data_IF_721722002071
#
_entry.id   IF_721722002071
#
_cell.length_a   1.000
_cell.length_b   1.000
_cell.length_c   1.000
_cell.angle_alpha   90.00
_cell.angle_beta   90.00
_cell.angle_gamma   90.00
#
_symmetry.space_group_name_H-M   'P 1'
#
loop_
_entity.id
_entity.type
_entity.pdbx_description
1 polymer ?
#
# COMPACT_ATOMS: atom_id res chain seq x y z
N UNK A 1 -30.37 19.97 31.51
CA UNK A 1 -31.75 18.78 31.47
C UNK A 1 -31.03 17.54 30.74
N UNK A 2 -30.80 16.64 31.66
CA UNK A 2 -30.35 15.30 30.56
C UNK A 2 -31.86 14.54 30.55
N UNK A 3 -32.25 14.30 29.52
CA UNK A 3 -33.01 13.41 28.91
C UNK A 3 -32.14 11.95 29.16
N UNK A 4 -33.64 11.08 29.76
CA UNK A 4 -33.12 9.60 30.45
C UNK A 4 -33.81 9.32 29.52
N UNK A 5 -32.72 8.76 28.67
CA UNK A 5 -32.45 7.75 27.59
C UNK A 5 -33.04 6.41 28.29
N UNK A 6 -34.16 5.37 27.95
CA UNK A 6 -34.87 4.49 28.39
C UNK A 6 -34.41 3.19 27.42
N UNK A 7 -34.38 2.29 28.01
CA UNK A 7 -33.04 1.40 27.62
C UNK A 7 -34.01 0.24 26.29
N UNK A 8 -35.10 0.87 25.59
CA UNK A 8 -36.06 0.29 24.65
C UNK A 8 -35.68 0.67 23.14
N UNK A 9 -34.48 1.59 22.77
CA UNK A 9 -34.20 2.45 21.32
C UNK A 9 -33.00 2.36 20.34
N UNK A 10 -31.58 1.08 21.23
CA UNK A 10 -30.65 1.18 20.87
C UNK A 10 -30.59 0.59 19.35
N UNK A 11 -30.16 1.32 18.48
CA UNK A 11 -29.80 1.53 17.21
C UNK A 11 -29.74 2.37 15.98
N UNK A 12 -29.27 3.48 16.35
CA UNK A 12 -29.08 4.46 15.69
C UNK A 12 -28.31 5.79 15.63
N UNK A 13 -27.03 5.28 15.45
CA UNK A 13 -26.06 6.19 15.23
C UNK A 13 -24.90 5.64 14.88
N UNK A 14 -24.34 4.80 14.35
CA UNK A 14 -23.07 3.83 13.14
C UNK A 14 -23.41 3.63 11.84
N UNK A 15 -22.64 4.20 10.98
CA UNK A 15 -22.75 4.12 9.70
C UNK A 15 -22.15 2.35 9.93
N UNK A 16 -20.97 2.01 10.05
CA UNK A 16 -20.39 0.77 10.33
C UNK A 16 -20.58 0.23 12.15
N UNK A 17 -20.25 -1.30 11.98
CA UNK A 17 -20.69 -2.08 12.92
C UNK A 17 -19.25 -2.37 13.29
N UNK A 18 -18.93 -2.23 14.56
CA UNK A 18 -17.70 -2.49 14.71
C UNK A 18 -16.61 -3.83 14.30
N UNK A 19 -17.47 -4.94 13.85
CA UNK A 19 -16.46 -5.66 13.01
C UNK A 19 -16.33 -5.04 11.57
N UNK A 20 -17.35 -4.42 11.06
CA UNK A 20 -16.92 -4.32 9.78
C UNK A 20 -15.94 -3.01 9.68
N UNK A 21 -15.62 -2.42 11.22
CA UNK A 21 -14.42 -1.34 11.02
C UNK A 21 -12.79 -2.26 11.63
N UNK A 22 -13.16 -3.18 12.22
CA UNK A 22 -11.80 -3.74 12.32
C UNK A 22 -11.48 -4.54 10.92
N UNK A 23 -12.84 -5.13 10.67
CA UNK A 23 -12.21 -6.03 9.02
C UNK A 23 -11.51 -5.20 7.82
N UNK A 24 -12.64 -3.77 7.96
CA UNK A 24 -11.73 -2.37 6.85
C UNK A 24 -10.36 -2.35 7.21
N UNK A 25 -9.74 -2.13 8.33
CA UNK A 25 -8.60 -1.99 8.86
C UNK A 25 -7.53 -2.83 7.97
N UNK A 26 -8.21 -4.10 8.48
CA UNK A 26 -7.54 -5.26 7.93
C UNK A 26 -7.05 -4.88 6.29
N UNK A 27 -8.42 -4.96 5.72
CA UNK A 27 -8.92 -5.14 4.37
C UNK A 27 -7.86 -3.73 3.69
N UNK A 28 -7.68 -2.95 4.33
CA UNK A 28 -7.35 -1.33 4.12
C UNK A 28 -5.35 -1.26 4.17
N UNK A 29 -5.22 -1.97 5.14
CA UNK A 29 -3.60 -2.77 5.24
C UNK A 29 -3.42 -3.58 4.13
N UNK A 30 -3.70 -4.85 3.88
CA UNK A 30 -3.66 -5.44 2.86
C UNK A 30 -3.80 -5.16 1.65
N UNK A 31 -4.23 -4.44 1.14
CA UNK A 31 -4.46 -3.99 -0.13
C UNK A 31 -3.54 -2.74 -0.17
N UNK A 32 -3.02 -2.03 0.75
CA UNK A 32 -1.92 -0.83 0.61
C UNK A 32 -0.46 -2.25 0.73
N UNK A 33 -0.15 -3.32 0.79
CA UNK A 33 0.59 -3.58 1.01
C UNK A 33 0.86 -4.19 -0.21
N UNK A 34 -0.53 -4.89 -1.14
CA UNK A 34 0.05 -5.71 -2.06
C UNK A 34 -0.05 -4.13 -3.55
N UNK A 35 -0.60 -3.38 -3.18
CA UNK A 35 -0.70 -2.26 -4.15
C UNK A 35 0.65 -1.41 -4.24
N UNK A 36 0.93 -1.07 -3.34
CA UNK A 36 2.40 -0.67 -3.17
C UNK A 36 3.11 -1.38 -3.45
N UNK A 37 3.42 -2.98 -3.43
CA UNK A 37 4.41 -3.73 -4.28
C UNK A 37 4.41 -4.11 -5.28
N UNK A 38 3.04 -3.87 -6.06
CA UNK A 38 3.01 -4.15 -7.52
C UNK A 38 3.06 -2.61 -8.02
N UNK A 39 2.86 -1.86 -7.52
CA UNK A 39 3.15 -0.49 -7.76
C UNK A 39 4.63 -0.16 -8.11
N UNK A 40 5.66 -0.66 -7.09
CA UNK A 40 6.56 -0.73 -7.16
C UNK A 40 7.44 -1.75 -8.43
N UNK A 41 6.77 -2.87 -8.39
CA UNK A 41 7.21 -4.31 -9.35
C UNK A 41 7.03 -3.66 -10.99
N UNK A 42 5.68 -2.93 -11.30
CA UNK A 42 5.10 -2.67 -12.44
C UNK A 42 5.98 -1.42 -12.60
N UNK A 43 5.82 -0.34 -12.53
CA UNK A 43 6.64 1.25 -12.60
C UNK A 43 8.21 0.65 -12.70
N UNK A 44 8.66 -1.09 -11.79
CA UNK A 44 9.61 -1.06 -12.34
C UNK A 44 9.94 -2.34 -12.92
N UNK A 45 10.10 -2.18 -14.63
CA UNK A 45 10.82 -3.16 -15.37
C UNK A 45 12.77 -2.48 -14.77
N UNK A 46 13.31 -2.99 -14.30
CA UNK A 46 14.65 -2.59 -14.13
C UNK A 46 15.29 -2.56 -15.50
N UNK A 47 15.05 -1.15 -15.68
CA UNK A 47 15.52 -0.48 -16.89
C UNK A 47 16.76 0.34 -16.27
N UNK A 48 17.83 0.15 -16.71
CA UNK A 48 18.80 0.77 -16.59
C UNK A 48 19.06 1.82 -17.73
N UNK A 49 17.65 1.74 -19.00
CA UNK A 49 17.95 2.47 -19.74
C UNK A 49 16.41 3.25 -20.49
N UNK A 50 16.66 4.28 -20.83
CA UNK A 50 15.17 4.87 -21.47
C UNK A 50 14.51 4.41 -21.80
N UNK A 51 13.66 3.35 -22.24
CA UNK A 51 12.58 3.15 -22.88
C UNK A 51 11.34 4.18 -22.47
N UNK A 52 10.76 3.70 -23.98
CA UNK A 52 9.65 4.61 -23.93
C UNK A 52 8.26 3.98 -22.56
N UNK A 53 7.75 5.05 -21.95
CA UNK A 53 6.91 4.62 -20.78
C UNK A 53 5.54 4.40 -21.76
N UNK A 54 4.72 3.34 -21.53
CA UNK A 54 3.41 3.07 -21.80
C UNK A 54 2.27 4.33 -20.58
N UNK A 55 1.45 4.45 -21.27
CA UNK A 55 0.32 5.28 -20.85
C UNK A 55 -0.67 4.41 -21.15
N UNK A 56 -1.27 3.53 -20.43
CA UNK A 56 -2.56 2.73 -20.13
C UNK A 56 -3.71 3.33 -19.07
N UNK A 57 -4.55 3.94 -19.99
CA UNK A 57 -5.90 4.19 -19.23
C UNK A 57 -6.46 3.49 -18.75
N UNK A 58 -6.80 2.71 -17.48
CA UNK A 58 -7.91 1.66 -16.98
C UNK A 58 -9.03 1.66 -17.14
N UNK A 59 -9.98 0.63 -16.82
CA UNK A 59 -11.23 0.51 -16.31
C UNK A 59 -11.69 1.37 -14.80
N UNK A 60 -12.57 2.02 -14.68
CA UNK A 60 -12.36 2.88 -13.79
C UNK A 60 -13.67 3.72 -13.16
N UNK A 61 -14.69 3.53 -14.54
CA UNK A 61 -15.88 4.01 -14.76
C UNK A 61 -16.38 3.89 -13.79
N UNK A 62 -16.84 2.42 -13.16
CA UNK A 62 -18.24 1.83 -12.26
C UNK A 62 -18.04 2.38 -10.47
N UNK A 63 -16.55 2.51 -10.26
CA UNK A 63 -16.28 2.66 -9.16
C UNK A 63 -16.61 4.03 -8.78
N UNK A 64 -15.85 5.01 -9.98
CA UNK A 64 -16.01 6.70 -10.57
C UNK A 64 -17.59 7.12 -10.39
N UNK A 65 -18.35 6.68 -11.13
CA UNK A 65 -19.87 6.20 -10.81
C UNK A 65 -20.19 6.49 -9.52
N UNK A 66 -19.83 5.15 -8.99
CA UNK A 66 -20.84 4.91 -7.48
C UNK A 66 -19.79 6.23 -6.54
N UNK A 67 -18.92 6.07 -6.93
CA UNK A 67 -18.64 7.74 -5.74
C UNK A 67 -19.04 8.87 -6.64
N UNK A 68 -19.01 8.87 -7.51
CA UNK A 68 -19.65 10.55 -8.27
C UNK A 68 -21.59 10.19 -7.80
N UNK A 69 -22.09 8.96 -7.79
CA UNK A 69 -23.52 9.27 -7.03
C UNK A 69 -24.14 9.95 -5.83
N UNK A 70 -22.30 9.03 -5.07
CA UNK A 70 -22.44 9.38 -3.83
C UNK A 70 -22.49 10.80 -3.42
N UNK A 71 -21.59 11.26 -3.90
CA UNK A 71 -20.78 12.71 -3.56
C UNK A 71 -22.24 13.58 -4.28
N UNK A 72 -23.07 13.29 -5.35
CA UNK A 72 -24.46 14.39 -6.04
C UNK A 72 -25.27 13.94 -4.81
N UNK A 73 -25.52 12.83 -4.40
CA UNK A 73 -26.37 12.71 -3.16
C UNK A 73 -25.67 13.51 -2.03
N UNK A 74 -24.63 13.62 -1.26
CA UNK A 74 -24.46 13.85 -0.69
C UNK A 74 -24.49 15.56 -0.70
N UNK A 75 -24.31 16.61 -2.13
CA UNK A 75 -24.63 17.62 -2.39
C UNK A 75 -26.01 18.04 -2.38
N UNK A 76 -26.67 17.15 -3.17
CA UNK A 76 -28.41 17.25 -2.78
C UNK A 76 -28.79 17.61 -1.40
N UNK A 77 -28.48 16.00 -0.96
CA UNK A 77 -28.94 15.99 0.59
C UNK A 77 -28.80 17.46 1.72
N UNK A 78 -27.15 17.84 1.48
CA UNK A 78 -26.42 19.11 2.05
C UNK A 78 -27.54 20.42 1.97
N UNK A 79 -27.77 20.36 0.74
CA UNK A 79 -28.10 21.79 0.29
C UNK A 79 -29.26 21.88 0.61
N UNK A 80 -30.05 21.05 0.48
CA UNK A 80 -31.46 21.20 0.91
C UNK A 80 -32.00 21.71 2.39
N UNK A 81 -32.48 22.82 2.27
CA UNK A 81 -32.46 23.46 3.53
C UNK A 81 -34.03 23.12 4.32
N UNK A 82 -35.09 22.29 2.89
CA UNK A 82 -36.47 22.00 3.38
C UNK A 82 -36.57 20.35 4.52
N UNK A 83 -35.16 19.83 4.19
CA UNK A 83 -34.78 18.41 5.04
C UNK A 83 -34.55 18.91 6.41
N UNK A 84 -34.90 18.36 7.65
CA UNK A 84 -34.81 18.31 9.06
C UNK A 84 -32.69 17.53 9.06
N UNK A 85 -32.05 18.25 9.66
CA UNK A 85 -30.52 17.57 10.07
C UNK A 85 -30.94 15.90 10.57
N UNK A 86 -31.79 15.73 10.42
CA UNK A 86 -32.12 14.17 11.61
C UNK A 86 -32.65 13.63 10.29
N UNK A 87 -32.91 13.81 9.11
CA UNK A 87 -33.65 13.13 8.13
C UNK A 87 -32.48 13.53 7.04
N UNK A 88 -31.71 14.25 7.02
CA UNK A 88 -30.13 14.22 6.38
C UNK A 88 -29.52 13.12 6.85
N UNK A 89 -29.26 12.95 8.23
CA UNK A 89 -28.63 12.02 8.79
C UNK A 89 -28.92 10.58 8.53
N UNK A 90 -30.12 10.42 8.81
CA UNK A 90 -31.31 9.13 8.29
C UNK A 90 -30.79 8.88 6.48
N UNK A 91 -30.80 9.57 5.83
CA UNK A 91 -30.88 9.18 4.34
C UNK A 91 -29.90 8.99 4.00
N UNK A 92 -28.54 9.81 4.78
CA UNK A 92 -26.82 9.31 4.34
C UNK A 92 -26.30 8.06 4.86
N UNK A 93 -27.48 7.66 6.30
CA UNK A 93 -27.05 6.33 7.11
C UNK A 93 -28.05 5.38 6.04
N UNK A 94 -28.63 5.49 5.59
CA UNK A 94 -29.40 4.49 4.41
C UNK A 94 -28.32 4.06 3.01
N UNK A 95 -28.24 5.13 2.51
CA UNK A 95 -26.83 4.83 1.65
C UNK A 95 -26.07 4.25 1.90
N UNK A 96 -25.77 4.27 3.12
CA UNK A 96 -24.56 3.72 3.55
C UNK A 96 -24.68 1.75 4.00
N UNK A 97 -26.04 1.79 3.78
CA UNK A 97 -26.97 0.46 4.88
C UNK A 97 -27.24 -0.24 3.19
N UNK A 98 -27.83 0.31 2.25
CA UNK A 98 -27.93 -0.07 0.84
C UNK A 98 -26.82 -0.46 0.27
N UNK A 99 -25.27 -0.17 0.04
CA UNK A 99 -24.09 -0.42 -0.14
C UNK A 99 -23.80 -2.04 0.37
N UNK A 100 -24.89 -2.55 1.05
CA UNK A 100 -23.83 -3.36 2.00
C UNK A 100 -24.51 -4.56 1.14
N UNK A 101 -23.92 -4.97 0.50
CA UNK A 101 -24.16 -6.23 -0.47
C UNK A 101 -24.21 -8.05 0.46
N UNK A 102 -25.54 -8.48 0.30
CA UNK A 102 -25.29 -9.73 1.17
C UNK A 102 -25.02 -9.56 2.60
N UNK A 103 -25.20 -8.46 3.45
CA UNK A 103 -25.04 -7.71 4.82
C UNK A 103 -23.47 -7.91 4.60
N UNK A 104 -22.59 -7.79 3.91
CA UNK A 104 -21.20 -7.20 4.15
C UNK A 104 -20.46 -5.82 3.04
N UNK A 105 -19.64 -5.07 4.08
CA UNK A 105 -19.12 -4.08 2.97
C UNK A 105 -17.71 -4.38 2.17
N UNK A 106 -17.77 -4.51 0.68
CA UNK A 106 -16.10 -4.75 0.35
C UNK A 106 -15.84 -3.01 0.46
N UNK A 107 -14.05 -3.82 -0.17
CA UNK A 107 -13.22 -2.18 0.07
C UNK A 107 -14.11 -1.47 -0.87
N UNK A 108 -14.22 -1.70 -1.86
CA UNK A 108 -14.76 -1.19 -3.11
C UNK A 108 -16.01 -0.15 -3.16
N UNK A 109 -16.98 -0.40 -2.41
CA UNK A 109 -18.05 -0.45 -1.35
C UNK A 109 -17.73 0.68 -0.45
N UNK A 110 -16.86 0.39 -0.17
CA UNK A 110 -16.52 1.63 1.23
C UNK A 110 -15.82 2.76 0.67
N UNK A 111 -14.85 2.63 -0.35
CA UNK A 111 -14.32 3.66 -1.09
C UNK A 111 -15.45 4.70 -2.02
N UNK A 112 -16.20 4.17 -2.07
CA UNK A 112 -17.69 4.60 -2.97
C UNK A 112 -18.67 6.00 -2.09
N UNK A 113 -18.26 5.16 -1.14
CA UNK A 113 -19.11 5.62 -0.07
C UNK A 113 -18.13 6.86 0.88
N UNK A 114 -17.32 6.99 0.30
CA UNK A 114 -16.62 8.40 1.07
C UNK A 114 -16.48 9.47 1.12
N UNK A 115 -17.88 10.16 0.02
CA UNK A 115 -18.21 11.24 0.27
C UNK A 115 -19.39 11.66 1.39
N UNK A 116 -20.00 10.32 2.03
CA UNK A 116 -20.40 10.50 2.77
C UNK A 116 -20.22 10.70 4.37
N UNK A 117 -19.14 10.55 4.69
CA UNK A 117 -18.48 10.32 5.82
C UNK A 117 -17.91 11.70 6.57
N UNK A 118 -17.90 12.94 5.67
CA UNK A 118 -17.69 14.01 6.11
C UNK A 118 -18.87 14.79 6.73
N UNK A 119 -20.32 15.01 5.89
CA UNK A 119 -21.31 15.39 5.99
C UNK A 119 -21.86 14.82 7.49
N UNK A 120 -21.86 13.29 7.20
CA UNK A 120 -22.35 12.22 8.42
C UNK A 120 -21.25 13.06 10.20
N UNK A 121 -20.26 13.41 9.56
CA UNK A 121 -19.55 13.08 11.03
C UNK A 121 -19.91 15.20 11.27
N UNK A 122 -20.28 15.65 10.59
CA UNK A 122 -20.87 17.27 10.87
C UNK A 122 -22.11 17.04 11.43
N UNK A 123 -23.61 16.37 11.00
CA UNK A 123 -24.42 16.05 11.60
C UNK A 123 -24.13 15.49 12.98
N UNK A 124 -23.33 14.26 13.09
CA UNK A 124 -23.25 14.00 14.10
C UNK A 124 -22.73 14.87 15.61
N UNK A 125 -21.88 15.86 15.20
CA UNK A 125 -21.57 16.80 16.10
C UNK A 125 -22.50 17.62 16.32
N UNK A 126 -23.56 18.11 15.24
CA UNK A 126 -25.10 19.05 15.21
C UNK A 126 -25.60 18.45 16.15
N UNK A 127 -26.26 17.14 15.99
CA UNK A 127 -27.31 16.36 16.86
C UNK A 127 -27.09 15.89 18.04
N UNK A 128 -25.56 15.29 18.24
CA UNK A 128 -25.30 14.57 19.36
C UNK A 128 -24.21 15.50 20.14
N UNK A 129 -23.89 16.51 19.84
CA UNK A 129 -22.97 16.91 20.73
C UNK A 129 -21.38 16.75 20.18
N UNK A 130 -20.25 17.19 20.19
CA UNK A 130 -18.83 16.93 19.91
C UNK A 130 -18.32 16.14 20.68
N UNK A 131 -18.95 15.43 22.37
CA UNK A 131 -18.31 14.60 22.87
C UNK A 131 -19.22 13.27 22.83
N UNK A 132 -19.93 13.12 22.61
CA UNK A 132 -20.83 12.27 22.25
C UNK A 132 -20.50 11.08 21.22
N UNK A 133 -20.61 9.98 21.88
CA UNK A 133 -20.03 8.36 21.47
C UNK A 133 -20.45 7.78 19.53
N UNK A 134 -21.21 9.03 19.06
CA UNK A 134 -21.86 9.01 18.18
C UNK A 134 -21.02 9.78 17.19
N UNK A 135 -20.70 11.07 17.42
CA UNK A 135 -19.41 11.98 16.97
C UNK A 135 -18.21 11.68 16.64
N UNK A 136 -17.51 10.89 17.96
CA UNK A 136 -16.43 10.17 18.28
C UNK A 136 -16.19 8.97 16.85
N UNK A 137 -17.40 7.87 16.73
CA UNK A 137 -17.60 7.07 16.14
C UNK A 137 -17.54 7.47 14.64
N UNK A 138 -18.34 8.56 14.15
CA UNK A 138 -18.58 9.12 12.93
C UNK A 138 -16.56 9.71 12.52
N UNK A 139 -16.10 10.31 13.36
CA UNK A 139 -14.76 10.97 12.99
C UNK A 139 -13.78 9.58 12.96
N UNK A 140 -14.34 8.43 13.55
CA UNK A 140 -13.39 7.33 13.38
C UNK A 140 -13.71 6.81 12.00
N UNK A 141 -14.69 6.57 11.47
CA UNK A 141 -15.39 6.17 10.06
C UNK A 141 -14.40 7.31 9.09
N UNK A 142 -14.32 8.46 9.21
CA UNK A 142 -14.10 9.70 8.04
C UNK A 142 -12.58 9.15 8.44
N UNK A 143 -11.72 9.05 9.78
CA UNK A 143 -10.41 8.75 9.74
C UNK A 143 -10.26 7.67 8.46
N UNK A 144 -10.91 6.27 8.83
CA UNK A 144 -10.71 4.92 7.93
C UNK A 144 -10.75 5.69 6.33
N UNK A 145 -12.02 6.35 6.16
CA UNK A 145 -12.25 7.15 4.63
C UNK A 145 -10.81 7.65 4.27
N UNK A 146 -9.83 8.78 5.10
CA UNK A 146 -9.08 8.85 4.86
C UNK A 146 -7.63 7.90 4.67
N UNK A 147 -7.68 7.18 5.22
CA UNK A 147 -6.65 6.45 5.58
C UNK A 147 -6.95 5.14 4.11
N UNK A 148 -8.37 4.90 3.75
CA UNK A 148 -8.62 4.13 2.18
C UNK A 148 -7.79 5.20 0.99
N UNK A 149 -7.98 6.19 1.24
CA UNK A 149 -7.24 6.94 0.18
C UNK A 149 -5.82 7.58 0.31
N UNK A 150 -4.96 6.73 1.29
CA UNK A 150 -3.24 7.48 1.51
C UNK A 150 -3.53 8.83 2.23
N UNK A 151 -4.48 9.08 2.39
CA UNK A 151 -4.79 10.84 3.44
C UNK A 151 -4.47 10.84 4.63
N UNK A 152 -3.14 10.07 4.95
CA UNK A 152 -3.04 9.41 6.52
C UNK A 152 -2.57 10.99 7.06
N UNK A 153 -2.14 12.08 6.65
CA UNK A 153 -2.00 13.70 7.11
C UNK A 153 -3.30 14.17 7.52
N UNK A 154 -4.54 13.76 6.62
CA UNK A 154 -6.01 14.21 7.07
C UNK A 154 -6.81 13.01 8.14
N UNK A 155 -5.94 11.84 8.25
CA UNK A 155 -6.73 11.01 9.00
C UNK A 155 -6.09 11.49 10.82
N UNK A 156 -5.00 11.71 10.60
CA UNK A 156 -4.01 11.95 11.82
C UNK A 156 -4.69 13.16 12.25
N UNK A 157 -5.11 14.21 11.33
CA UNK A 157 -5.37 15.35 11.88
C UNK A 157 -7.21 15.20 12.59
N UNK A 158 -8.19 14.45 11.96
CA UNK A 158 -9.31 14.07 12.56
C UNK A 158 -9.12 12.86 13.76
N UNK A 159 -8.42 12.32 13.39
CA UNK A 159 -7.94 11.08 15.33
C UNK A 159 -7.72 11.88 16.54
N UNK A 160 -6.62 12.91 15.68
CA UNK A 160 -6.17 14.03 16.88
C UNK A 160 -6.96 14.80 17.66
N UNK A 161 -8.39 15.04 16.89
CA UNK A 161 -9.48 16.12 17.28
C UNK A 161 -10.39 15.17 18.47
N UNK A 162 -10.19 13.84 18.22
CA UNK A 162 -11.28 12.86 18.94
C UNK A 162 -10.39 12.71 19.99
N UNK A 163 -8.96 12.15 20.04
CA UNK A 163 -8.16 12.04 21.08
C UNK A 163 -8.48 12.97 22.54
N UNK A 164 -8.51 14.30 22.09
CA UNK A 164 -8.12 15.14 23.11
C UNK A 164 -9.73 15.53 23.95
N UNK A 165 -10.62 14.64 23.89
CA UNK A 165 -11.94 14.79 24.32
C UNK A 165 -12.11 13.46 25.39
N UNK A 166 -12.06 13.32 26.56
CA UNK A 166 -11.48 12.36 27.57
C UNK A 166 -12.33 11.38 28.24
N UNK A 167 -13.61 11.16 27.25
CA UNK A 167 -14.76 9.86 28.07
C UNK A 167 -15.04 9.36 26.95
N UNK A 168 -14.15 7.95 26.68
CA UNK A 168 -14.85 7.04 25.73
C UNK A 168 -14.80 5.86 26.07
N UNK A 169 -15.80 5.31 25.69
CA UNK A 169 -16.12 3.55 26.04
C UNK A 169 -14.93 2.68 25.91
N UNK A 170 -15.14 1.64 26.52
CA UNK A 170 -13.04 0.97 25.96
C UNK A 170 -13.04 0.60 24.67
N UNK A 171 -14.38 -0.16 23.88
CA UNK A 171 -14.24 -0.25 22.43
C UNK A 171 -13.89 0.56 21.69
N UNK A 172 -13.87 1.68 21.63
CA UNK A 172 -13.81 3.07 20.74
C UNK A 172 -12.52 3.44 21.43
N UNK A 173 -12.08 3.33 22.38
CA UNK A 173 -10.31 3.48 22.77
C UNK A 173 -9.77 2.31 22.15
N UNK A 174 -10.24 1.20 21.71
CA UNK A 174 -9.52 0.70 21.07
C UNK A 174 -8.95 0.44 20.13
N UNK A 175 -10.14 0.75 18.58
CA UNK A 175 -10.02 1.02 17.53
C UNK A 175 -9.30 2.18 17.09
N UNK A 176 -9.04 3.49 18.29
CA UNK A 176 -8.81 4.75 18.49
C UNK A 176 -7.14 4.68 18.20
N UNK A 177 -6.90 3.55 18.67
CA UNK A 177 -5.44 3.59 19.27
C UNK A 177 -4.58 2.69 17.74
N UNK A 178 -5.69 1.73 17.18
CA UNK A 178 -5.31 1.00 16.15
C UNK A 178 -5.39 2.16 14.93
N UNK A 179 -5.82 2.60 15.18
CA UNK A 179 -6.06 3.72 13.81
C UNK A 179 -4.60 4.69 13.78
N UNK A 180 -4.43 5.25 15.42
CA UNK A 180 -3.58 5.99 15.54
C UNK A 180 -1.83 4.99 15.27
N UNK A 181 -1.88 4.36 15.36
CA UNK A 181 -0.89 2.95 15.17
C UNK A 181 -0.41 2.82 13.63
N UNK A 182 -1.64 2.57 13.06
CA UNK A 182 -1.87 2.63 11.29
C UNK A 182 -1.40 3.94 10.76
N UNK A 183 -1.92 4.61 11.36
CA UNK A 183 -1.39 6.15 10.68
C UNK A 183 -0.07 6.59 10.78
N UNK A 184 0.42 6.11 12.08
CA UNK A 184 1.79 6.41 12.65
C UNK A 184 2.78 5.66 11.33
N UNK A 185 2.26 4.35 11.52
CA UNK A 185 3.30 3.36 10.60
C UNK A 185 2.76 3.60 9.11
N UNK A 186 2.33 4.28 8.77
CA UNK A 186 2.20 4.17 7.40
C UNK A 186 2.67 5.71 6.81
N UNK A 187 2.71 6.43 7.71
CA UNK A 187 3.98 7.62 7.70
C UNK A 187 5.06 8.04 7.88
N UNK A 188 5.36 6.66 8.20
CA UNK A 188 6.73 6.17 8.17
C UNK A 188 7.65 5.99 9.68
N UNK A 189 6.76 6.49 11.41
CA UNK A 189 7.03 6.50 12.23
C UNK A 189 7.83 4.85 12.43
N UNK A 190 8.77 4.25 12.01
CA UNK A 190 9.00 3.21 12.08
C UNK A 190 9.09 2.78 13.94
N UNK A 191 8.63 1.78 14.35
CA UNK A 191 8.88 1.10 15.86
C UNK A 191 10.26 0.54 16.16
N UNK A 192 10.86 0.58 17.12
CA UNK A 192 12.35 0.02 17.01
C UNK A 192 12.66 -1.81 17.09
N UNK A 193 11.13 -2.41 17.54
CA UNK A 193 11.23 -3.30 17.94
C UNK A 193 9.81 -4.21 17.14
N UNK A 194 9.59 -5.01 16.92
CA UNK A 194 8.53 -5.51 16.43
C UNK A 194 7.38 -6.02 17.29
N UNK A 195 7.79 -6.31 18.84
CA UNK A 195 7.54 -6.31 20.15
C UNK A 195 6.50 -5.65 19.96
N UNK A 196 7.33 -4.00 19.90
CA UNK A 196 6.54 -2.54 20.31
C UNK A 196 5.56 -2.07 19.49
N UNK A 197 4.79 -3.44 18.70
CA UNK A 197 3.79 -3.00 17.92
C UNK A 197 2.85 -3.70 18.29
N UNK A 198 1.56 -3.04 19.08
CA UNK A 198 0.82 -3.43 19.86
C UNK A 198 -0.42 -4.23 18.76
N UNK A 199 -0.70 -4.01 17.71
CA UNK A 199 -1.24 -4.91 17.09
C UNK A 199 -0.30 -5.34 15.99
N UNK A 200 0.24 -6.85 15.81
CA UNK A 200 0.98 -7.48 15.31
C UNK A 200 0.68 -7.50 13.95
N UNK A 201 -0.52 -7.86 13.15
CA UNK A 201 -1.23 -7.84 12.07
C UNK A 201 -0.77 -6.49 11.22
N UNK A 202 -0.39 -5.44 12.09
CA UNK A 202 0.42 -4.35 11.22
C UNK A 202 1.57 -4.10 11.07
N UNK A 203 2.54 -5.08 11.48
CA UNK A 203 3.47 -4.99 11.30
C UNK A 203 4.23 -4.96 9.64
N UNK A 204 3.56 -5.31 8.68
CA UNK A 204 3.58 -5.17 7.25
C UNK A 204 4.04 -3.40 6.72
N UNK A 205 3.11 -2.95 7.98
CA UNK A 205 3.48 -1.53 7.53
C UNK A 205 4.85 -0.55 7.86
N UNK A 206 5.44 -1.13 9.14
CA UNK A 206 6.49 -1.13 9.84
C UNK A 206 7.79 -1.40 8.82
N UNK A 207 7.61 -2.33 8.12
CA UNK A 207 8.23 -3.00 7.06
C UNK A 207 8.82 -1.72 5.91
N UNK A 208 7.86 -1.53 5.53
CA UNK A 208 7.66 -0.55 4.19
C UNK A 208 8.42 0.57 3.80
N UNK A 209 8.69 1.17 4.79
CA UNK A 209 10.04 2.42 5.04
C UNK A 209 11.15 1.72 5.67
N UNK A 210 12.37 2.22 4.72
CA UNK A 210 13.43 1.99 4.95
C UNK A 210 13.93 3.30 5.35
N UNK A 211 14.06 3.46 6.67
CA UNK A 211 14.06 4.98 7.48
C UNK A 211 15.47 5.38 6.67
N UNK A 212 15.03 6.75 6.51
CA UNK A 212 15.89 7.43 5.02
C UNK A 212 17.10 7.89 5.56
N UNK A 213 17.84 7.70 6.40
CA UNK A 213 18.92 8.53 7.14
C UNK A 213 20.04 7.23 7.63
N UNK A 214 21.10 7.33 6.91
CA UNK A 214 22.62 6.47 6.54
C UNK A 214 22.95 5.14 6.56
N UNK A 215 23.72 4.79 5.86
CA UNK A 215 24.48 4.11 5.24
C UNK A 215 24.38 2.27 5.93
N UNK A 216 23.27 2.25 6.80
CA UNK A 216 22.58 0.57 7.74
C UNK A 216 21.63 0.93 7.32
N UNK A 217 20.74 1.04 6.36
CA UNK A 217 19.11 1.25 5.38
C UNK A 217 18.85 -0.13 5.67
N UNK A 218 19.85 -1.18 5.71
CA UNK A 218 18.91 -2.86 5.34
C UNK A 218 18.69 -3.79 7.35
N UNK A 219 19.37 -2.81 7.91
CA UNK A 219 19.75 -3.67 9.53
C UNK A 219 18.36 -3.68 10.27
N UNK A 220 17.64 -2.90 10.01
CA UNK A 220 16.65 -2.42 10.92
C UNK A 220 15.14 -2.93 10.19
N UNK A 221 15.33 -3.10 8.98
CA UNK A 221 13.99 -4.12 8.43
C UNK A 221 14.57 -5.10 8.69
N UNK A 222 15.71 -5.99 8.28
CA UNK A 222 15.78 -7.24 8.19
C UNK A 222 16.02 -7.79 10.27
N UNK A 223 16.16 -7.28 11.07
CA UNK A 223 15.96 -7.18 12.01
C UNK A 223 14.53 -7.27 12.81
N UNK A 224 13.97 -6.35 11.77
CA UNK A 224 12.42 -6.47 12.29
C UNK A 224 11.84 -7.74 11.61
N UNK A 225 12.12 -7.94 10.54
CA UNK A 225 11.43 -9.22 9.67
C UNK A 225 12.22 -10.57 10.47
N UNK A 226 13.11 -10.44 11.06
CA UNK A 226 13.37 -11.55 11.50
C UNK A 226 13.25 -11.96 13.46
N UNK A 227 12.70 -10.91 13.63
CA UNK A 227 11.57 -10.48 14.87
C UNK A 227 10.09 -11.12 14.83
N UNK A 228 9.62 -10.63 13.09
CA UNK A 228 8.83 -11.34 12.55
C UNK A 228 8.61 -12.79 12.81
N UNK A 229 9.72 -13.03 11.67
CA UNK A 229 9.84 -14.87 11.60
C UNK A 229 9.73 -15.47 13.04
N UNK A 230 10.14 -14.91 14.68
CA UNK A 230 9.71 -15.69 15.53
C UNK A 230 8.72 -15.55 16.32
N UNK A 231 8.05 -14.72 15.80
CA UNK A 231 6.41 -14.14 16.90
C UNK A 231 5.35 -14.98 16.49
N UNK A 232 5.60 -16.00 15.68
CA UNK A 232 4.42 -16.95 15.56
C UNK A 232 3.40 -16.54 14.94
N UNK A 233 3.68 -15.77 13.74
CA UNK A 233 2.52 -14.61 13.08
C UNK A 233 1.64 -15.69 12.19
N UNK A 234 0.23 -15.52 12.18
CA UNK A 234 -0.63 -16.36 11.43
C UNK A 234 -0.06 -15.87 9.66
N UNK A 235 -0.21 -17.18 9.09
CA UNK A 235 0.79 -17.64 7.58
C UNK A 235 0.40 -16.33 6.26
N UNK A 236 -0.73 -15.22 7.15
CA UNK A 236 -1.30 -14.38 5.78
C UNK A 236 -0.06 -12.93 6.45
N UNK A 237 0.00 -12.69 7.90
CA UNK A 237 0.51 -12.22 8.31
C UNK A 237 2.02 -11.72 8.35
N UNK A 238 2.67 -12.81 7.79
CA UNK A 238 4.21 -13.12 8.06
C UNK A 238 4.30 -12.76 6.36
N UNK A 239 3.41 -13.42 5.40
CA UNK A 239 3.47 -12.97 3.82
C UNK A 239 3.59 -11.88 3.61
N UNK A 240 2.38 -10.82 4.03
CA UNK A 240 2.53 -9.39 4.10
C UNK A 240 3.63 -8.71 4.35
N UNK A 241 4.10 -9.51 5.48
CA UNK A 241 5.62 -9.20 5.93
C UNK A 241 6.77 -9.17 5.26
N UNK A 242 6.69 -10.23 4.70
CA UNK A 242 7.72 -10.28 3.27
C UNK A 242 7.43 -9.71 1.94
N UNK A 243 6.44 -9.40 1.82
CA UNK A 243 5.96 -8.71 0.60
C UNK A 243 6.11 -6.92 0.83
N UNK A 244 5.79 -6.55 2.21
CA UNK A 244 6.46 -5.50 2.60
C UNK A 244 8.29 -4.78 2.45
N UNK A 245 8.76 -6.48 3.08
CA UNK A 245 10.09 -5.91 2.96
C UNK A 245 10.96 -6.18 1.12
N UNK A 246 10.13 -6.79 0.78
CA UNK A 246 10.89 -6.85 -0.92
C UNK A 246 10.26 -5.66 -1.36
N UNK A 247 8.87 -5.08 -0.50
CA UNK A 247 8.77 -3.78 -1.86
C UNK A 247 9.63 -2.71 -1.09
N UNK A 248 10.34 -2.96 0.06
CA UNK A 248 11.47 -1.59 0.56
C UNK A 248 12.70 -1.99 -0.26
N UNK A 249 12.84 -2.97 -0.20
CA UNK A 249 14.09 -3.72 -0.86
C UNK A 249 13.94 -2.93 -2.03
N UNK A 250 12.95 -3.20 -3.55
CA UNK A 250 12.78 -2.50 -4.61
C UNK A 250 13.02 -0.72 -4.71
N UNK A 251 11.82 -0.89 -3.73
CA UNK A 251 12.02 1.15 -3.56
C UNK A 251 13.27 1.85 -3.31
N UNK A 252 14.12 1.03 -2.72
CA UNK A 252 15.20 1.70 -2.81
C UNK A 252 16.15 1.59 -3.85
N UNK A 253 16.20 -0.17 -5.31
CA UNK A 253 16.77 0.00 -6.18
C UNK A 253 16.54 1.13 -6.93
N UNK A 254 15.01 1.86 -7.04
CA UNK A 254 14.58 2.47 -7.99
C UNK A 254 14.76 4.15 -7.66
N UNK A 255 14.87 4.15 -6.09
CA UNK A 255 16.25 5.94 -6.11
C UNK A 255 17.27 5.56 -6.41
N UNK A 256 17.96 4.79 -6.26
CA UNK A 256 19.20 4.76 -6.84
C UNK A 256 19.13 4.46 -8.44
N UNK A 257 18.54 4.28 -8.95
CA UNK A 257 18.23 4.15 -10.36
C UNK A 257 18.27 5.72 -11.40
N UNK A 258 17.54 6.32 -10.01
CA UNK A 258 17.39 7.52 -11.05
C UNK A 258 18.97 8.90 -10.76
N UNK A 259 19.82 7.74 -11.22
CA UNK A 259 20.93 8.28 -11.43
C UNK A 259 21.40 9.28 -12.52
N UNK A 260 19.92 10.11 -13.00
CA UNK A 260 20.15 11.28 -14.06
C UNK A 260 20.73 12.46 -13.78
N UNK A 261 20.48 12.78 -12.19
CA UNK A 261 21.53 14.16 -11.88
C UNK A 261 22.89 13.46 -12.03
N UNK A 262 23.66 12.51 -11.28
CA UNK A 262 24.81 12.22 -11.38
C UNK A 262 25.57 12.06 -13.09
N UNK A 263 25.20 11.15 -13.74
CA UNK A 263 25.21 11.51 -15.19
C UNK A 263 25.16 13.15 -15.66
N UNK A 264 24.37 13.66 -15.57
CA UNK A 264 24.10 15.34 -15.98
C UNK A 264 25.24 15.91 -15.16
N UNK A 265 25.58 15.80 -14.26
CA UNK A 265 26.33 16.69 -13.31
C UNK A 265 28.04 15.81 -13.90
N UNK A 266 28.00 15.54 -13.92
CA UNK A 266 29.78 14.63 -14.83
C UNK A 266 29.60 14.98 -16.42
N UNK A 267 28.31 15.53 -16.84
CA UNK A 267 28.68 15.80 -18.11
C UNK A 267 28.69 17.68 -18.50
N UNK A 268 28.38 18.19 -17.09
CA UNK A 268 28.64 19.30 -17.07
C UNK A 268 29.91 19.68 -16.53
N UNK A 269 30.10 18.90 -15.23
CA UNK A 269 31.93 19.43 -15.26
C UNK A 269 33.04 18.77 -16.16
N UNK A 270 32.73 17.98 -16.97
CA UNK A 270 33.25 17.51 -18.43
C UNK A 270 33.25 18.82 -19.45
N UNK A 271 32.27 19.56 -19.40
CA UNK A 271 31.95 20.64 -20.06
C UNK A 271 32.91 21.94 -19.90
N UNK A 272 32.57 22.08 -18.39
CA UNK A 272 33.31 23.32 -17.69
C UNK A 272 34.72 22.65 -17.86
N UNK A 273 35.00 22.11 -17.41
CA UNK A 273 37.08 21.53 -17.78
C UNK A 273 37.41 21.23 -18.42
N UNK A 274 36.57 21.73 -19.95
CA UNK A 274 36.88 21.95 -21.43
C UNK A 274 37.12 23.18 -21.70
N UNK A 275 35.99 23.77 -21.30
CA UNK A 275 36.23 25.43 -21.13
C UNK A 275 36.96 26.02 -20.27
N UNK A 276 37.65 25.86 -19.31
CA UNK A 276 38.54 26.45 -18.19
C UNK A 276 39.87 26.59 -19.00
N UNK A 277 39.96 27.99 -19.26
CA UNK A 277 41.64 28.78 -19.65
C UNK A 277 42.14 28.88 -18.08
N UNK A 278 42.27 29.10 -16.85
CA UNK A 278 43.05 29.30 -15.79
C UNK A 278 43.17 28.21 -14.83
N UNK A 279 43.80 28.11 -14.26
CA UNK A 279 44.03 26.80 -12.70
C UNK A 279 43.14 27.19 -11.85
N UNK A 280 42.66 28.07 -11.44
CA UNK A 280 41.91 28.68 -10.41
C UNK A 280 40.58 28.43 -10.72
N UNK A 281 39.79 28.28 -12.41
CA UNK A 281 38.98 27.67 -13.03
C UNK A 281 38.73 25.83 -12.08
N UNK A 282 39.89 25.11 -12.61
CA UNK A 282 40.57 23.71 -12.41
C UNK A 282 40.11 23.35 -11.10
N UNK A 283 40.56 23.43 -9.94
CA UNK A 283 40.45 23.36 -8.72
C UNK A 283 39.32 23.03 -8.35
N UNK A 284 37.85 23.97 -8.15
CA UNK A 284 36.32 23.75 -7.75
C UNK A 284 36.21 22.50 -8.88
N UNK A 285 36.54 22.42 -10.13
CA UNK A 285 35.91 21.40 -10.92
C UNK A 285 36.94 19.90 -10.34
N UNK A 286 38.00 19.86 -9.83
CA UNK A 286 38.44 18.53 -9.60
C UNK A 286 37.66 18.38 -7.96
N UNK A 287 37.66 19.40 -7.30
CA UNK A 287 36.73 19.17 -5.70
C UNK A 287 34.96 18.25 -6.06
N UNK A 288 34.74 19.45 -6.97
CA UNK A 288 33.45 18.71 -7.45
C UNK A 288 33.38 17.23 -8.37
N UNK A 289 34.18 16.77 -8.86
CA UNK A 289 34.12 15.31 -9.55
C UNK A 289 34.37 14.60 -8.03
N UNK A 290 35.75 14.71 -7.32
CA UNK A 290 36.17 13.85 -6.44
C UNK A 290 34.50 13.83 -5.46
N UNK A 291 34.11 14.58 -5.07
CA UNK A 291 32.68 14.74 -4.71
C UNK A 291 31.85 13.90 -5.09
N UNK A 292 31.26 14.15 -6.50
CA UNK A 292 30.27 12.75 -7.25
C UNK A 292 31.18 11.43 -7.41
N UNK A 293 32.10 11.14 -7.28
CA UNK A 293 33.22 9.74 -6.95
C UNK A 293 32.15 9.41 -6.00
N UNK A 294 32.77 9.92 -4.70
CA UNK A 294 32.20 9.85 -3.01
C UNK A 294 30.49 9.16 -2.79
N UNK A 295 29.85 10.15 -3.60
CA UNK A 295 28.26 10.12 -3.74
C UNK A 295 27.95 8.50 -4.55
N UNK A 296 28.71 8.55 -6.10
CA UNK A 296 28.82 7.09 -6.61
C UNK A 296 29.11 6.02 -6.25
N UNK A 297 29.88 6.39 -5.32
CA UNK A 297 30.79 4.71 -4.78
C UNK A 297 29.86 4.65 -3.19
N UNK A 298 28.83 5.61 -2.65
CA UNK A 298 27.93 5.02 -1.44
C UNK A 298 26.71 4.75 -2.29
N UNK A 299 26.30 5.29 -3.16
CA UNK A 299 24.85 5.04 -4.33
C UNK A 299 25.11 3.83 -4.55
N UNK A 300 26.53 2.80 -5.25
CA UNK A 300 26.73 2.07 -5.47
C UNK A 300 26.92 0.85 -4.42
N UNK A 301 27.27 1.02 -3.41
CA UNK A 301 27.07 0.39 -1.87
C UNK A 301 25.88 0.53 -1.49
N UNK A 302 24.40 1.15 -1.56
CA UNK A 302 23.05 1.56 -1.43
C UNK A 302 22.88 0.22 -2.27
N UNK A 303 22.86 0.83 -3.46
CA UNK A 303 22.43 -0.42 -4.72
C UNK A 303 23.15 -1.80 -4.60
N UNK A 304 24.10 -2.49 -4.40
CA UNK A 304 24.80 -3.33 -3.74
C UNK A 304 23.87 -4.21 -2.17
N UNK A 305 23.52 -3.17 -1.60
CA UNK A 305 22.56 -3.31 -0.25
C UNK A 305 21.49 -3.61 -0.69
N UNK A 306 20.78 -3.12 -1.29
CA UNK A 306 19.76 -3.36 -1.67
C UNK A 306 19.32 -4.50 -2.36
N UNK A 307 19.83 -4.41 -3.46
CA UNK A 307 20.12 -5.91 -4.41
C UNK A 307 20.47 -7.24 -3.21
N UNK A 308 21.48 -7.60 -2.45
CA UNK A 308 21.27 -8.78 -1.48
C UNK A 308 20.54 -8.52 -0.70
N UNK A 309 20.25 -7.78 0.23
CA UNK A 309 18.39 -7.63 1.31
C UNK A 309 17.31 -8.09 0.02
N UNK A 310 17.22 -7.89 -1.29
CA UNK A 310 16.04 -8.10 -1.88
C UNK A 310 15.74 -9.19 -2.61
N UNK A 311 16.99 -10.07 -2.62
CA UNK A 311 17.73 -11.56 -2.98
C UNK A 311 17.04 -12.11 -1.87
N UNK A 312 17.37 -11.72 -0.42
CA UNK A 312 17.59 -12.50 0.31
C UNK A 312 15.73 -13.04 1.07
N UNK A 313 15.34 -11.68 1.29
CA UNK A 313 13.50 -11.13 1.39
C UNK A 313 12.97 -12.46 0.32
N UNK A 314 13.51 -12.15 -1.11
CA UNK A 314 12.47 -13.42 -2.07
C UNK A 314 12.65 -14.19 -1.77
N UNK A 315 14.09 -15.05 -1.70
CA UNK A 315 14.31 -16.06 -1.05
C UNK A 315 13.94 -16.85 -0.15
N UNK A 316 13.70 -16.46 1.00
CA UNK A 316 13.08 -16.83 2.15
C UNK A 316 11.64 -16.72 2.30
N UNK A 317 10.96 -15.89 1.06
CA UNK A 317 9.32 -15.76 0.85
C UNK A 317 8.96 -16.84 -0.13
N UNK A 318 10.01 -17.36 -0.97
CA UNK A 318 9.83 -18.38 -1.71
C UNK A 318 9.23 -19.59 -0.92
N UNK A 319 10.50 -19.98 -0.16
CA UNK A 319 10.93 -21.23 0.91
C UNK A 319 9.84 -20.88 1.75
N UNK A 320 9.17 -20.29 2.61
CA UNK A 320 7.73 -20.21 3.08
C UNK A 320 6.79 -20.02 1.93
N UNK A 321 6.39 -20.08 1.27
CA UNK A 321 5.77 -20.32 0.41
C UNK A 321 5.34 -21.70 -0.02
N UNK A 322 6.69 -22.21 -0.36
CA UNK A 322 7.02 -24.02 -0.82
C UNK A 322 6.44 -24.80 0.70
N UNK A 323 6.59 -24.26 2.03
CA UNK A 323 6.44 -24.99 2.84
C UNK A 323 5.51 -24.81 3.72
N UNK A 324 4.60 -23.42 3.25
CA UNK A 324 3.43 -23.45 3.42
C UNK A 324 2.28 -22.61 2.80
N UNK A 325 1.01 -23.47 2.59
CA UNK A 325 0.01 -23.46 1.82
C UNK A 325 -0.49 -22.42 1.91
N UNK A 326 -0.37 -21.04 1.73
CA UNK A 326 -0.83 -20.01 1.82
C UNK A 326 -2.08 -19.78 0.81
N UNK A 327 -3.10 -19.06 1.18
CA UNK A 327 -4.79 -19.07 0.21
C UNK A 327 -4.83 -17.67 -0.26
N UNK A 328 -4.01 -16.74 0.32
CA UNK A 328 -3.90 -15.06 0.39
C UNK A 328 -3.53 -15.00 -1.18
N UNK A 329 -4.76 -15.38 -2.59
CA UNK A 329 -4.26 -14.86 -3.98
C UNK A 329 -3.71 -13.69 -4.02
N UNK A 330 -4.28 -12.41 -3.61
CA UNK A 330 -3.69 -11.34 -4.04
C UNK A 330 -2.06 -11.14 -3.52
N UNK A 331 -1.91 -11.50 -2.00
CA UNK A 331 -0.32 -11.53 -1.75
C UNK A 331 0.43 -12.73 -2.43
N UNK A 332 -0.11 -14.20 -2.27
CA UNK A 332 1.02 -15.13 -3.17
C UNK A 332 1.47 -14.70 -4.77
N UNK A 333 0.33 -14.13 -5.22
CA UNK A 333 0.34 -13.93 -6.87
C UNK A 333 1.23 -12.45 -7.06
N UNK A 334 1.00 -11.70 -6.02
CA UNK A 334 2.02 -10.43 -5.77
C UNK A 334 3.31 -10.43 -6.20
N UNK A 335 3.21 -11.86 -4.55
CA UNK A 335 5.16 -11.73 -4.86
C UNK A 335 5.55 -12.88 -5.99
N UNK A 336 4.58 -13.59 -6.42
CA UNK A 336 5.28 -14.44 -7.57
C UNK A 336 5.21 -13.01 -8.85
N UNK A 337 4.50 -12.25 -8.88
CA UNK A 337 5.00 -11.08 -9.94
C UNK A 337 6.50 -10.44 -9.70
N UNK A 338 6.34 -9.78 -7.97
CA UNK A 338 7.58 -9.78 -7.92
C UNK A 338 8.80 -10.16 -8.09
N UNK A 339 9.03 -11.48 -7.71
CA UNK A 339 9.95 -12.79 -7.98
C UNK A 339 9.95 -13.30 -9.58
N UNK A 340 9.15 -12.92 -10.33
CA UNK A 340 9.44 -13.25 -11.73
C UNK A 340 9.65 -11.71 -12.63
N UNK A 341 9.62 -10.74 -12.02
CA UNK A 341 10.60 -9.79 -12.55
C UNK A 341 11.42 -9.49 -12.19
N UNK A 342 12.51 -9.51 -10.66
CA UNK A 342 13.40 -9.71 -9.94
C UNK A 342 14.59 -10.50 -10.25
N UNK A 343 13.88 -11.85 -10.83
CA UNK A 343 14.85 -12.60 -11.55
C UNK A 343 15.12 -12.48 -12.70
N UNK A 344 14.35 -11.93 -13.29
CA UNK A 344 14.85 -11.33 -14.87
C UNK A 344 15.98 -10.15 -15.06
N UNK A 345 15.17 -9.32 -14.07
CA UNK A 345 16.28 -7.74 -14.08
C UNK A 345 17.88 -8.92 -13.29
N UNK A 346 17.74 -9.42 -12.36
CA UNK A 346 19.45 -9.93 -11.96
C UNK A 346 19.57 -11.05 -12.92
N UNK A 347 19.15 -11.28 -13.86
CA UNK A 347 19.49 -12.45 -15.12
C UNK A 347 19.71 -13.94 -14.31
N UNK A 348 18.91 -13.88 -13.41
CA UNK A 348 18.61 -15.00 -12.56
C UNK A 348 17.74 -16.31 -13.44
N UNK A 349 18.15 -17.58 -13.78
CA UNK A 349 16.91 -18.25 -14.53
C UNK A 349 15.72 -18.88 -14.05
N UNK A 350 15.01 -17.97 -14.39
CA UNK A 350 13.75 -18.56 -13.57
C UNK A 350 13.36 -20.02 -13.91
N UNK A 351 12.74 -20.28 -13.56
CA UNK A 351 12.49 -21.83 -13.03
C UNK A 351 10.92 -21.60 -14.39
N UNK A 352 11.18 -22.70 -15.72
CA UNK A 352 10.03 -22.42 -16.73
C UNK A 352 8.84 -22.75 -16.03
N UNK A 353 8.54 -24.04 -15.56
CA UNK A 353 7.04 -24.14 -14.84
C UNK A 353 6.52 -23.35 -13.81
N UNK A 354 7.41 -22.52 -13.04
CA UNK A 354 6.77 -21.42 -12.19
C UNK A 354 6.28 -20.64 -13.44
N UNK A 355 6.88 -20.16 -14.25
CA UNK A 355 6.68 -18.91 -15.56
C UNK A 355 5.40 -19.28 -15.94
N UNK A 356 4.84 -20.75 -16.66
CA UNK A 356 3.86 -21.28 -17.36
C UNK A 356 2.67 -21.20 -16.22
N UNK A 357 3.28 -21.54 -14.86
CA UNK A 357 2.06 -21.48 -13.48
C UNK A 357 1.57 -20.13 -13.52
N UNK A 358 2.42 -19.29 -13.30
CA UNK A 358 1.91 -18.17 -13.35
C UNK A 358 1.27 -17.61 -14.52
N UNK A 359 1.49 -17.70 -15.76
CA UNK A 359 0.66 -17.58 -16.45
C UNK A 359 -0.61 -18.00 -16.55
N UNK A 360 -0.20 -19.51 -16.58
CA UNK A 360 -2.45 -19.78 -16.75
C UNK A 360 -3.20 -19.63 -15.70
N UNK A 361 -2.75 -19.47 -14.14
CA UNK A 361 -2.89 -18.75 -12.85
C UNK A 361 -3.93 -17.20 -13.96
N UNK A 362 -2.78 -16.24 -13.94
CA UNK A 362 -3.23 -15.51 -14.43
C UNK A 362 -4.12 -15.07 -15.82
N UNK A 363 -4.37 -16.14 -16.28
CA UNK A 363 -5.54 -16.39 -17.16
C UNK A 363 -6.96 -16.76 -16.55
N UNK A 364 -6.90 -17.47 -15.60
CA UNK A 364 -7.52 -18.40 -14.45
C UNK A 364 -8.66 -17.47 -14.34
N UNK A 365 -7.95 -16.36 -13.55
CA UNK A 365 -8.21 -15.34 -12.84
C UNK A 365 -8.96 -14.27 -12.97
N UNK A 366 -9.91 -13.46 -12.31
CA UNK A 366 -10.74 -12.39 -12.71
C UNK A 366 -10.06 -11.04 -12.64
N UNK A 367 -8.88 -11.14 -12.86
CA UNK A 367 -7.22 -10.21 -13.14
C UNK A 367 -7.99 -8.66 -13.70
N UNK A 368 -7.83 -7.66 -13.45
CA UNK A 368 -7.88 -6.40 -14.17
C UNK A 368 -7.39 -6.76 -15.64
N UNK A 369 -8.27 -6.45 -16.83
CA UNK A 369 -7.44 -6.65 -18.38
C UNK A 369 -5.81 -6.14 -18.60
N UNK A 370 -5.81 -5.02 -17.73
CA UNK A 370 -4.37 -4.29 -17.99
C UNK A 370 -3.17 -5.27 -17.24
N UNK A 371 -3.83 -5.72 -15.76
CA UNK A 371 -2.89 -6.50 -14.99
C UNK A 371 -2.25 -7.71 -15.97
N UNK A 372 -3.51 -8.41 -16.30
CA UNK A 372 -3.58 -9.31 -16.77
C UNK A 372 -2.53 -9.53 -18.52
N UNK A 373 -2.80 -8.03 -19.21
CA UNK A 373 -1.86 -8.43 -20.25
C UNK A 373 -0.59 -8.13 -19.99
N UNK A 374 -0.39 -7.59 -18.60
CA UNK A 374 1.17 -7.14 -18.35
C UNK A 374 1.94 -8.24 -18.27
N UNK A 375 1.49 -9.14 -16.92
CA UNK A 375 1.72 -9.97 -16.58
C UNK A 375 2.00 -11.44 -17.67
N UNK A 376 1.05 -11.23 -18.67
CA UNK A 376 1.13 -12.28 -19.95
C UNK A 376 2.24 -11.73 -20.74
N UNK A 377 2.73 -10.65 -20.57
CA UNK A 377 3.98 -10.58 -21.92
C UNK A 377 5.30 -10.49 -20.90
N UNK A 378 5.03 -10.28 -19.71
CA UNK A 378 6.54 -10.59 -19.08
C UNK A 378 6.65 -12.02 -18.56
N UNK A 379 5.81 -12.97 -18.55
CA UNK A 379 5.66 -14.45 -18.47
C UNK A 379 6.35 -14.71 -20.27
N UNK A 380 5.32 -14.20 -21.06
CA UNK A 380 6.11 -14.76 -22.12
C UNK A 380 7.38 -14.35 -22.62
N UNK A 381 7.96 -12.85 -22.52
CA UNK A 381 9.47 -12.77 -22.84
C UNK A 381 9.90 -13.91 -21.67
N UNK A 382 10.32 -14.28 -20.40
CA UNK A 382 11.08 -15.12 -19.86
C UNK A 382 10.76 -16.18 -20.67
N UNK A 383 9.79 -17.02 -21.18
CA UNK A 383 9.75 -18.33 -21.62
C UNK A 383 10.46 -18.65 -23.13
N UNK A 384 10.28 -17.45 -23.66
CA UNK A 384 11.52 -17.00 -25.18
C UNK A 384 12.60 -16.88 -24.77
N UNK A 385 12.82 -16.67 -23.63
CA UNK A 385 14.31 -16.46 -23.20
C UNK A 385 15.07 -14.93 -23.77
N UNK A 386 13.95 -14.03 -23.89
CA UNK A 386 14.44 -13.12 -24.35
C UNK A 386 15.32 -12.26 -22.66
N UNK A 387 17.04 -11.76 -23.05
CA UNK A 387 17.55 -11.57 -22.32
C UNK A 387 17.50 -9.76 -21.75
N UNK A 388 16.40 -9.51 -23.15
CA UNK A 388 16.17 -7.75 -22.57
C UNK A 388 15.57 -7.74 -21.23
N UNK A 389 15.72 -6.52 -20.30
CA UNK A 389 14.57 -5.89 -19.32
C UNK A 389 13.53 -5.80 -19.88
N UNK A 390 12.65 -6.33 -18.60
CA UNK A 390 10.91 -5.87 -18.94
C UNK A 390 10.75 -4.61 -18.98
N UNK A 391 9.66 -4.18 -19.77
CA UNK A 391 9.09 -2.75 -19.89
C UNK A 391 8.57 -2.24 -18.18
N UNK A 392 8.76 -1.20 -18.41
CA UNK A 392 8.57 -0.15 -17.03
C UNK A 392 7.02 0.26 -17.54
N UNK A 393 6.04 0.46 -16.51
CA UNK A 393 4.82 0.87 -16.60
C UNK A 393 4.77 1.89 -15.93
N UNK A 394 3.58 3.09 -16.96
CA UNK A 394 3.91 4.06 -15.40
C UNK A 394 1.72 4.16 -15.51
N UNK A 395 1.09 3.02 -14.56
CA UNK A 395 -0.20 3.33 -14.13
C UNK A 395 -0.12 3.08 -12.80
N UNK A 396 -1.55 3.99 -12.42
CA UNK A 396 -2.24 4.00 -11.42
C UNK A 396 -3.08 2.58 -10.63
N UNK A 397 -2.32 1.95 -9.95
CA UNK A 397 -2.76 0.36 -9.13
C UNK A 397 -4.23 1.13 -8.36
N UNK A 398 -4.17 2.24 -7.55
CA UNK A 398 -4.89 3.02 -6.30
C UNK A 398 -6.37 2.29 -6.43
N UNK A 399 -6.97 1.71 -8.20
CA UNK A 399 -8.25 1.63 -8.00
C UNK A 399 -8.20 0.31 -8.82
N UNK A 400 -7.03 -1.05 -9.05
CA UNK A 400 -7.39 -1.94 -9.10
C UNK A 400 -7.81 -2.91 -8.24
N UNK A 401 -8.60 -3.89 -8.61
CA UNK A 401 -9.53 -5.09 -8.04
C UNK A 401 -8.11 -6.22 -8.04
N UNK A 402 -7.90 -6.94 -7.36
CA UNK A 402 -7.43 -8.46 -7.22
C UNK A 402 -8.19 -8.95 -6.34
N UNK A 403 -8.67 -10.24 -6.53
CA UNK A 403 -9.32 -11.08 -5.75
C UNK A 403 -8.74 -11.84 -4.66
N UNK A 404 -9.13 -11.40 -3.31
CA UNK A 404 -8.49 -11.58 -1.75
C UNK A 404 -8.39 -13.35 -1.98
N UNK A 405 -9.13 -13.61 -2.45
CA UNK A 405 -9.47 -14.98 -2.47
C UNK A 405 -9.75 -15.97 -3.57
N UNK A 406 -9.98 -17.02 -4.05
CA UNK A 406 -10.11 -17.96 -4.71
C UNK A 406 -10.19 -19.29 -3.80
N UNK A 407 -11.27 -19.64 -3.76
CA UNK A 407 -11.60 -21.15 -2.85
C UNK A 407 -10.84 -22.40 -3.68
N UNK A 408 -10.60 -22.66 -4.66
CA UNK A 408 -9.24 -23.51 -5.45
C UNK A 408 -8.15 -23.34 -4.94
N UNK A 409 -7.62 -22.18 -5.09
CA UNK A 409 -6.24 -21.67 -5.05
C UNK A 409 -5.35 -21.66 -3.71
N UNK A 410 -4.05 -22.24 -3.81
CA UNK A 410 -3.07 -22.31 -2.91
C UNK A 410 -1.42 -22.23 -3.52
N UNK A 411 -0.31 -21.29 -2.46
CA UNK A 411 0.79 -21.11 -2.97
C UNK A 411 1.43 -22.25 -3.50
N UNK A 412 1.04 -23.49 -3.25
CA UNK A 412 1.41 -24.72 -4.42
C UNK A 412 1.28 -24.81 -5.88
N UNK A 413 0.32 -24.15 -6.22
CA UNK A 413 -0.23 -24.01 -7.47
C UNK A 413 0.60 -23.04 -7.98
N UNK A 414 1.72 -22.14 -7.65
CA UNK A 414 2.75 -21.59 -7.94
C UNK A 414 3.90 -22.51 -7.84
N UNK A 415 3.95 -22.41 -7.30
CA UNK A 415 5.50 -22.86 -5.76
C UNK A 415 5.70 -24.21 -5.73
N UNK A 416 5.09 -24.99 -6.35
CA UNK A 416 5.03 -26.53 -6.37
C UNK A 416 6.15 -27.15 -6.44
N UNK A 417 7.39 -27.73 -5.81
CA UNK A 417 8.11 -28.72 -6.08
C UNK A 417 7.57 -29.79 -6.85
N UNK A 418 8.68 -29.78 -8.53
CA UNK A 418 8.82 -31.12 -9.31
C UNK A 418 9.72 -31.98 -8.15
N UNK A 419 9.18 -33.45 -7.96
CA UNK A 419 9.71 -34.27 -6.94
C UNK A 419 10.49 -35.28 -8.18
#
# INVERSE_FOLDING_TARGET
MCLNCTSSGRLLCVMLSDDERTALIRLILRRKVVEEALQEVITRGIAIQNKPQCNVKGPFDVLREKEHNCAQLCESVVSDTSISPMEKFKILSEEVQSARHAGSLTYFDFIALRPLFLPVSFLCKFLYGENSRECQVSRMELALAYISQGAYKGAAKVLRSVCREHCFEAGVVGLLEELEAFVGLAQGKAPRTATSVRHSYLLPLALHHPVSDSSGEWSGVKSLLDECERMDLPHSDMLYCYLSAASAGLSVLGSCSARGHLDQARRDIAAKTRNAKVMDELLPLKEMALQQIKERNILNLKLEGAVRFTQLVISRCERFLRVNECQNFDAVWTFAVAKLRWENACQITTERRFVESLAECSKAQSLSPLLRTIVLADTAAVLKGVSEPLPSYTIDLSYLEIPSRDEDFTSRSLFAVTI
#
